data_IF_971626654097
#
_entry.id   IF_971626654097
#
_cell.length_a   1.000
_cell.length_b   1.000
_cell.length_c   1.000
_cell.angle_alpha   90.00
_cell.angle_beta   90.00
_cell.angle_gamma   90.00
#
_symmetry.space_group_name_H-M   'P 1'
#
loop_
_entity.id
_entity.type
_entity.pdbx_description
1 polymer ?
#
# COMPACT_ATOMS: atom_id res chain seq x y z
N UNK A 1 -7.78 -10.82 0.87
CA UNK A 1 -6.33 -10.73 1.44
C UNK A 1 -5.30 -9.75 0.82
N UNK A 2 -4.69 -8.89 1.71
CA UNK A 2 -3.93 -7.83 1.15
C UNK A 2 -2.76 -8.05 0.27
N UNK A 3 -2.47 -7.17 -0.64
CA UNK A 3 -1.35 -7.24 -1.28
C UNK A 3 -0.15 -7.79 -0.17
N UNK A 4 0.26 -7.30 0.44
CA UNK A 4 1.61 -7.57 1.68
C UNK A 4 1.43 -9.13 2.11
N UNK A 5 0.07 -9.11 2.84
CA UNK A 5 -0.17 -10.55 3.39
C UNK A 5 0.30 -11.53 1.92
N UNK A 6 0.09 -11.62 0.91
CA UNK A 6 -0.17 -12.39 -0.13
C UNK A 6 1.56 -12.73 -0.42
N UNK A 7 2.05 -11.34 -1.06
CA UNK A 7 3.92 -11.49 -0.77
C UNK A 7 4.43 -12.50 0.37
N UNK A 8 3.99 -12.21 2.11
CA UNK A 8 4.76 -12.41 2.94
C UNK A 8 4.59 -14.25 2.71
N UNK A 9 3.14 -14.56 3.03
CA UNK A 9 2.91 -15.87 2.19
C UNK A 9 3.72 -16.59 1.79
N UNK A 10 3.93 -15.79 0.23
CA UNK A 10 4.34 -16.77 -0.69
C UNK A 10 6.34 -16.78 -0.05
N UNK A 11 6.56 -15.54 0.14
CA UNK A 11 8.12 -15.68 1.03
C UNK A 11 8.36 -16.87 2.00
N UNK A 12 7.16 -16.81 3.25
CA UNK A 12 7.01 -17.81 3.77
C UNK A 12 7.21 -19.53 3.21
N UNK A 13 6.59 -19.46 2.17
CA UNK A 13 6.53 -20.85 1.97
C UNK A 13 7.99 -20.91 1.02
N UNK A 14 8.83 -20.26 1.19
CA UNK A 14 9.95 -20.63 0.30
C UNK A 14 10.62 -19.60 -0.72
N UNK A 15 9.90 -18.85 -1.65
CA UNK A 15 9.86 -17.79 -2.21
C UNK A 15 11.26 -16.76 -2.33
N UNK A 16 11.83 -16.89 -3.26
CA UNK A 16 13.06 -15.94 -2.75
C UNK A 16 12.24 -14.64 -3.20
N UNK A 17 13.17 -13.22 -2.45
CA UNK A 17 12.90 -11.93 -2.68
C UNK A 17 12.74 -11.41 -3.87
N UNK A 18 13.80 -11.55 -5.07
CA UNK A 18 13.34 -11.23 -6.19
C UNK A 18 12.57 -12.11 -7.22
N UNK A 19 12.04 -13.10 -6.77
CA UNK A 19 11.16 -14.01 -7.54
C UNK A 19 9.85 -13.60 -7.12
N UNK A 20 9.50 -13.57 -5.60
CA UNK A 20 8.15 -12.30 -5.56
C UNK A 20 8.39 -11.22 -6.06
N UNK A 21 9.82 -10.21 -5.72
CA UNK A 21 9.29 -8.74 -6.69
C UNK A 21 8.66 -8.95 -7.83
N UNK A 22 9.49 -10.04 -8.65
CA UNK A 22 8.61 -9.99 -10.64
C UNK A 22 7.34 -10.51 -9.98
N UNK A 23 7.21 -11.59 -9.52
CA UNK A 23 5.56 -12.13 -9.58
C UNK A 23 4.45 -10.48 -9.04
N UNK A 24 5.12 -9.82 -7.69
CA UNK A 24 4.13 -9.12 -7.54
C UNK A 24 4.53 -7.29 -8.46
N UNK A 25 5.14 -7.62 -9.22
CA UNK A 25 6.08 -6.54 -10.07
C UNK A 25 6.16 -5.01 -9.17
N UNK A 26 7.23 -5.24 -8.00
CA UNK A 26 7.07 -4.99 -7.08
C UNK A 26 9.29 -4.84 -7.03
N UNK A 27 9.47 -3.33 -6.33
CA UNK A 27 11.08 -3.60 -6.15
C UNK A 27 11.42 -4.66 -4.86
N UNK A 28 12.59 -5.33 -4.98
CA UNK A 28 13.11 -6.52 -3.98
C UNK A 28 13.45 -5.50 -2.84
N UNK A 29 13.60 -4.03 -2.29
CA UNK A 29 13.88 -3.91 -1.49
C UNK A 29 12.27 -2.88 -0.56
N UNK A 30 11.53 -3.56 -1.49
CA UNK A 30 10.12 -2.75 -0.97
C UNK A 30 9.71 -4.32 -0.22
N UNK A 31 10.00 -5.29 -0.70
CA UNK A 31 9.98 -6.65 -0.62
C UNK A 31 10.51 -6.89 0.94
N UNK A 32 11.95 -6.51 1.04
CA UNK A 32 12.67 -6.82 2.39
C UNK A 32 12.23 -6.05 3.57
N UNK A 33 12.24 -4.60 2.68
CA UNK A 33 11.59 -3.86 4.04
C UNK A 33 10.13 -4.46 4.80
N UNK A 34 9.15 -5.26 3.87
CA UNK A 34 8.46 -5.64 4.44
C UNK A 34 8.09 -6.91 5.17
N UNK A 35 9.12 -7.54 4.90
CA UNK A 35 9.73 -8.94 5.52
C UNK A 35 10.44 -8.33 6.79
N UNK A 36 11.22 -7.23 6.74
CA UNK A 36 11.72 -6.63 8.28
C UNK A 36 10.90 -5.71 9.15
N UNK A 37 9.90 -5.56 8.54
CA UNK A 37 8.49 -4.45 9.62
C UNK A 37 8.09 -5.57 10.20
N UNK A 38 7.61 -6.74 9.37
CA UNK A 38 7.25 -7.89 9.69
C UNK A 38 7.76 -8.48 11.13
N UNK A 39 8.76 -8.03 11.06
CA UNK A 39 9.47 -9.12 12.25
C UNK A 39 9.87 -8.01 13.37
N UNK A 40 9.82 -6.85 13.26
CA UNK A 40 10.51 -6.10 14.25
C UNK A 40 8.86 -5.20 15.03
N UNK A 41 7.65 -5.26 14.18
CA UNK A 41 6.55 -4.62 15.06
C UNK A 41 5.57 -5.98 14.36
N UNK A 42 5.33 -6.88 13.60
CA UNK A 42 4.39 -7.44 13.73
C UNK A 42 3.11 -7.12 12.80
N UNK A 43 3.33 -6.39 12.08
CA UNK A 43 2.43 -5.36 11.50
C UNK A 43 2.80 -5.69 10.09
N UNK A 44 1.69 -5.95 9.26
CA UNK A 44 1.97 -6.27 8.07
C UNK A 44 1.17 -5.03 7.08
N UNK A 45 -0.08 -4.62 7.84
CA UNK A 45 -0.83 -3.76 7.41
C UNK A 45 -0.41 -2.53 7.08
N UNK A 46 -0.71 -1.65 6.07
CA UNK A 46 -0.37 0.29 6.34
C UNK A 46 -0.35 0.89 7.16
N UNK A 47 0.53 1.64 7.45
CA UNK A 47 0.13 2.41 8.49
C UNK A 47 -0.62 3.79 8.24
N UNK A 48 -1.60 4.18 9.15
CA UNK A 48 -2.54 5.13 9.20
C UNK A 48 -1.92 6.27 9.25
N UNK A 49 -1.63 7.22 7.71
CA UNK A 49 -1.21 8.68 7.36
C UNK A 49 -1.91 9.19 8.52
N UNK A 50 -0.84 9.91 9.48
CA UNK A 50 -1.74 10.76 10.55
C UNK A 50 -2.51 11.76 10.83
N UNK A 51 -2.13 12.47 8.76
CA UNK A 51 -2.51 13.63 8.26
C UNK A 51 -3.50 13.22 7.29
N UNK A 52 -4.76 12.90 7.04
CA UNK A 52 -5.55 13.10 5.45
C UNK A 52 -5.68 14.57 5.14
N UNK A 53 -4.57 15.31 4.43
CA UNK A 53 -4.65 16.59 3.53
C UNK A 53 -6.26 16.29 3.33
N UNK A 54 -6.69 17.51 3.98
CA UNK A 54 -8.07 17.82 2.91
C UNK A 54 -7.94 17.64 1.74
N UNK A 55 -8.59 17.07 0.49
CA UNK A 55 -8.57 16.82 -0.88
C UNK A 55 -8.60 18.15 -1.33
N UNK A 56 -7.28 17.79 -2.11
CA UNK A 56 -7.07 19.27 -2.71
C UNK A 56 -8.43 19.83 -3.87
N UNK A 57 -9.82 18.95 -3.84
CA UNK A 57 -11.00 19.53 -4.95
C UNK A 57 -11.83 20.12 -3.50
N UNK A 58 -11.50 20.44 -2.11
CA UNK A 58 -12.98 20.59 -0.96
C UNK A 58 -13.17 21.89 -1.22
N UNK A 59 -12.26 22.61 -1.35
CA UNK A 59 -12.71 24.07 -1.89
C UNK A 59 -13.35 24.55 -3.02
N UNK A 60 -13.43 23.39 -3.86
CA UNK A 60 -14.04 23.74 -5.27
C UNK A 60 -15.18 22.50 -5.46
N UNK A 61 -15.83 22.04 -3.71
CA UNK A 61 -16.54 21.13 -3.98
C UNK A 61 -17.88 22.16 -4.67
N UNK A 62 -18.75 23.40 -4.22
CA UNK A 62 -19.73 23.88 -3.94
C UNK A 62 -20.17 24.19 -5.69
N UNK A 63 -18.60 24.62 -5.83
CA UNK A 63 -18.91 25.06 -7.63
C UNK A 63 -18.76 24.33 -8.92
N UNK A 64 -18.57 23.03 -8.58
CA UNK A 64 -18.20 21.62 -8.99
C UNK A 64 -19.67 21.12 -9.33
N UNK A 65 -20.51 21.12 -7.93
CA UNK A 65 -22.02 20.90 -7.60
C UNK A 65 -23.00 21.14 -8.49
N UNK A 66 -22.32 22.24 -8.66
CA UNK A 66 -23.40 23.56 -9.55
C UNK A 66 -23.28 23.40 -11.44
N UNK A 67 -21.88 22.84 -11.61
CA UNK A 67 -21.84 22.57 -13.30
C UNK A 67 -22.12 21.40 -13.54
N UNK A 68 -22.54 20.43 -12.62
CA UNK A 68 -22.65 19.00 -12.67
C UNK A 68 -24.41 19.06 -12.80
N UNK A 69 -25.07 20.41 -12.56
CA UNK A 69 -26.41 20.33 -12.88
C UNK A 69 -27.25 20.84 -13.74
N UNK A 70 -26.50 21.49 -14.94
CA UNK A 70 -26.37 21.84 -15.78
C UNK A 70 -26.44 21.40 -17.10
#
# INVERSE_FOLDING_TARGET
MDLRERVLTDCDAGMEVRQAAVKYRGSESRIRRLKQRRRESGEVSPRKSGHAAAPQGLAHREPLEQLVRE
#
